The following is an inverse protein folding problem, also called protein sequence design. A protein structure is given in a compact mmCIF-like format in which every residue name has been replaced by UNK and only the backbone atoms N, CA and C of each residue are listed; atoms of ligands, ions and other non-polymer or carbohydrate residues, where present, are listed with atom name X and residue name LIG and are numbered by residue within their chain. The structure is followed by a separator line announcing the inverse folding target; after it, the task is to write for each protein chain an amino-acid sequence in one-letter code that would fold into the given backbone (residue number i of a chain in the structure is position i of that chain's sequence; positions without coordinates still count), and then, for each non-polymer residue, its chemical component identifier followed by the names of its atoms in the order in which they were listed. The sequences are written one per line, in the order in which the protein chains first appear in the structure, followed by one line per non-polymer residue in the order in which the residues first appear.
data_IF_330544416775
#
_entry.id   IF_330544416775
#
_cell.length_a   1.000
_cell.length_b   1.000
_cell.length_c   1.000
_cell.angle_alpha   90.00
_cell.angle_beta   90.00
_cell.angle_gamma   90.00
#
_symmetry.space_group_name_H-M   'P 1'
#
loop_
_entity.id
_entity.type
_entity.pdbx_description
1 polymer ?
#
# COMPACT_ATOMS: atom_id res chain seq x y z
N UNK A 1 -3.29 2.99 24.21
CA UNK A 1 -1.98 2.88 23.73
C UNK A 1 -1.90 3.06 22.08
N UNK A 2 -0.52 3.94 22.14
CA UNK A 2 0.23 4.72 20.56
C UNK A 2 0.11 3.42 20.09
N UNK A 3 -0.31 2.88 19.21
CA UNK A 3 0.33 1.67 18.09
C UNK A 3 1.62 2.56 17.30
N UNK A 4 2.69 2.01 17.83
CA UNK A 4 4.00 2.00 16.94
C UNK A 4 3.85 1.36 15.61
N UNK A 5 3.38 2.32 14.82
CA UNK A 5 3.68 1.39 13.22
C UNK A 5 4.76 0.78 12.91
N UNK A 6 4.92 -0.63 12.28
CA UNK A 6 6.37 -0.97 11.68
C UNK A 6 7.01 -0.42 10.95
N UNK A 7 8.27 -0.67 11.11
CA UNK A 7 9.42 -0.17 10.10
C UNK A 7 9.00 -0.93 8.78
N UNK A 8 9.35 -0.25 7.42
CA UNK A 8 9.58 -1.12 6.59
C UNK A 8 10.59 -1.87 6.29
N UNK A 9 10.12 -3.68 5.86
CA UNK A 9 11.56 -4.63 5.94
C UNK A 9 12.14 -4.11 4.89
N UNK A 10 11.36 -3.66 3.60
CA UNK A 10 12.51 -3.66 2.28
C UNK A 10 12.93 -2.42 2.79
N UNK A 11 12.62 -1.27 2.49
CA UNK A 11 14.12 -0.37 2.17
C UNK A 11 14.57 0.32 3.57
N UNK A 12 13.38 -0.11 4.87
CA UNK A 12 14.48 0.34 6.21
C UNK A 12 14.55 1.73 6.70
N UNK A 13 13.76 2.81 5.67
CA UNK A 13 13.68 3.86 5.81
C UNK A 13 12.40 4.72 6.20
N UNK A 14 11.36 4.06 5.96
CA UNK A 14 10.29 4.53 6.37
C UNK A 14 9.28 3.46 7.08
N UNK A 15 8.09 3.98 7.45
CA UNK A 15 7.11 2.96 8.10
C UNK A 15 6.10 2.41 7.48
N UNK A 16 5.44 1.48 7.92
CA UNK A 16 4.43 0.87 7.11
C UNK A 16 2.45 1.61 7.71
N UNK A 17 2.20 2.08 6.73
CA UNK A 17 0.64 2.72 6.92
C UNK A 17 -0.27 1.40 6.42
N UNK A 18 -1.72 1.76 7.71
CA UNK A 18 -3.01 0.86 6.59
C UNK A 18 -3.59 1.91 5.81
N UNK A 19 -3.44 1.33 4.70
CA UNK A 19 -4.78 2.08 3.52
C UNK A 19 -5.46 0.95 2.71
N UNK A 20 -6.60 1.92 2.29
CA UNK A 20 -7.48 1.04 1.58
C UNK A 20 -7.58 1.50 0.49
N UNK A 21 -8.24 0.74 -0.68
CA UNK A 21 -9.00 1.16 -2.37
C UNK A 21 -9.92 1.50 -2.22
N UNK A 22 -10.34 2.57 -2.59
CA UNK A 22 -11.24 3.57 -2.65
C UNK A 22 -12.57 2.88 -3.54
N UNK A 23 -12.52 1.36 -4.24
CA UNK A 23 -12.93 1.00 -5.02
C UNK A 23 -13.87 -0.29 -4.35
N UNK A 24 -13.72 -1.00 -3.36
CA UNK A 24 -13.82 -1.86 -2.90
C UNK A 24 -14.05 -2.16 -1.91
N UNK A 25 -12.92 -0.85 -0.79
CA UNK A 25 -12.66 -0.87 0.22
C UNK A 25 -11.55 -1.63 0.72
N UNK A 26 -10.66 -2.85 -0.05
CA UNK A 26 -9.90 -3.51 0.45
C UNK A 26 -8.65 -3.28 1.40
N UNK A 27 -8.43 -3.34 2.11
CA UNK A 27 -7.27 -3.13 2.93
C UNK A 27 -5.98 -3.49 2.49
N UNK A 28 -4.81 -3.00 3.38
CA UNK A 28 -3.52 -3.74 2.83
C UNK A 28 -2.79 -2.20 3.58
N UNK A 29 -1.31 -2.38 4.05
CA UNK A 29 -0.04 -2.01 4.40
C UNK A 29 1.06 -1.84 3.60
N UNK A 30 1.04 -0.53 3.48
CA UNK A 30 1.47 0.39 2.27
C UNK A 30 3.00 1.16 2.82
N UNK A 31 4.28 1.01 2.38
CA UNK A 31 5.65 1.92 2.79
C UNK A 31 5.49 2.94 1.42
N UNK A 32 5.44 4.34 1.39
CA UNK A 32 5.50 5.33 0.69
C UNK A 32 6.14 5.81 0.18
N UNK A 33 7.33 5.91 0.86
CA UNK A 33 8.74 5.58 0.78
C UNK A 33 8.99 4.90 -0.38
N UNK A 34 8.85 3.31 -0.76
CA UNK A 34 9.57 2.37 -1.31
C UNK A 34 8.28 1.73 -2.09
N UNK A 35 6.97 2.18 -2.50
CA UNK A 35 5.81 1.79 -2.55
C UNK A 35 5.51 0.71 -2.78
N UNK A 36 5.52 -0.01 -1.31
CA UNK A 36 5.26 -1.51 -1.24
C UNK A 36 4.11 -1.40 -0.25
N UNK A 37 3.61 -3.07 -0.51
CA UNK A 37 2.74 -3.31 -0.35
C UNK A 37 2.62 -4.65 0.09
N UNK A 38 1.83 -4.74 1.15
CA UNK A 38 1.50 -5.88 1.76
C UNK A 38 -0.28 -6.30 2.31
N UNK A 39 -0.65 -7.98 1.48
CA UNK A 39 -1.90 -7.69 2.17
C UNK A 39 -2.24 -8.06 3.87
N UNK A 40 -3.60 -7.95 4.16
CA UNK A 40 -3.73 -7.76 5.61
C UNK A 40 -3.38 -9.35 6.57
N UNK A 41 -3.43 -10.77 5.32
CA UNK A 41 -3.15 -11.93 5.87
C UNK A 41 -1.53 -12.38 5.71
N UNK A 42 -0.42 -11.74 5.26
CA UNK A 42 0.53 -11.52 5.06
C UNK A 42 1.66 -11.10 5.86
N UNK A 43 2.60 -12.15 5.97
CA UNK A 43 3.96 -11.51 6.91
C UNK A 43 4.48 -10.65 6.35
N UNK A 44 4.69 -8.93 6.89
CA UNK A 44 5.32 -8.43 6.93
C UNK A 44 7.00 -8.52 6.72
N UNK A 45 6.95 -8.78 5.71
CA UNK A 45 8.64 -9.40 5.11
C UNK A 45 8.93 -8.98 3.60
N UNK A 46 10.29 -9.03 3.36
CA UNK A 46 10.58 -8.58 1.74
C UNK A 46 10.06 -9.57 1.08
N UNK A 47 9.84 -10.87 1.33
CA UNK A 47 9.34 -12.17 0.17
C UNK A 47 8.05 -11.94 -0.04
N UNK A 48 6.86 -11.39 0.91
CA UNK A 48 5.83 -10.93 0.36
C UNK A 48 5.27 -9.23 0.17
N UNK A 49 6.16 -8.51 0.03
CA UNK A 49 6.29 -7.04 -0.47
C UNK A 49 5.80 -7.49 -1.93
N UNK A 50 5.26 -6.74 -2.30
CA UNK A 50 4.50 -6.48 -3.77
C UNK A 50 4.63 -4.92 -3.85
N UNK A 51 5.13 -4.48 -5.67
CA UNK A 51 4.66 -2.89 -5.56
C UNK A 51 3.22 -2.66 -5.69
N UNK A 52 3.36 -1.67 -5.36
CA UNK A 52 2.03 -0.73 -5.23
C UNK A 52 1.31 -0.40 -6.96
N UNK A 53 2.09 -0.13 -7.85
CA UNK A 53 2.17 0.28 -9.28
C UNK A 53 1.85 -1.61 -10.12
N UNK A 54 2.27 -2.85 -9.48
CA UNK A 54 1.60 -3.93 -10.57
C UNK A 54 0.68 -4.13 -9.61
N UNK A 55 0.06 -3.87 -8.50
CA UNK A 55 -0.98 -4.16 -7.59
C UNK A 55 -2.35 -3.69 -8.33
N UNK A 56 -2.16 -1.99 -8.68
CA UNK A 56 -3.20 -1.07 -9.47
C UNK A 56 -3.00 -1.36 -10.76
N UNK A 57 -2.05 -1.71 -11.15
CA UNK A 57 -2.15 -1.87 -12.99
C UNK A 57 -3.13 -3.70 -13.28
N UNK A 58 -2.88 -4.26 -12.38
CA UNK A 58 -2.89 -5.82 -12.62
C UNK A 58 -5.11 -5.48 -12.00
N UNK A 59 -5.49 -4.55 -10.86
CA UNK A 59 -6.80 -4.43 -10.72
C UNK A 59 -7.45 -3.53 -11.85
N UNK A 60 -6.21 -2.62 -12.40
CA UNK A 60 -7.35 -1.91 -13.15
C UNK A 60 -7.35 -2.34 -14.62
N UNK A 61 -6.48 -3.49 -15.03
CA UNK A 61 -6.41 -4.04 -16.18
C UNK A 61 -5.99 -3.30 -17.34
N UNK A 62 -4.77 -2.68 -16.56
CA UNK A 62 -4.44 -1.64 -17.66
C UNK A 62 -2.82 -2.38 -17.69
N UNK A 63 -2.25 -2.23 -19.07
CA UNK A 63 -0.13 -2.26 -19.00
C UNK A 63 0.27 -0.91 -18.75
N UNK A 64 1.58 -1.35 -18.13
CA UNK A 64 2.62 -0.36 -17.76
C UNK A 64 1.61 0.14 -16.31
N UNK A 65 2.28 2.10 -16.52
CA UNK A 65 2.17 2.49 -15.15
C UNK A 65 0.97 2.97 -14.87
N UNK A 66 0.03 2.84 -14.13
CA UNK A 66 -1.12 2.97 -13.72
C UNK A 66 -1.12 4.64 -13.21
N UNK A 67 0.01 5.37 -12.75
CA UNK A 67 -0.14 6.57 -12.29
C UNK A 67 0.06 7.78 -13.56
N UNK A 68 0.19 7.40 -14.95
CA UNK A 68 0.70 8.36 -15.74
C UNK A 68 -1.06 9.25 -16.10
N UNK A 69 -1.81 9.02 -15.36
CA UNK A 69 -3.08 9.29 -15.63
C UNK A 69 -4.03 9.98 -14.24
N UNK A 70 -3.52 8.92 -13.35
CA UNK A 70 -4.07 8.95 -12.12
C UNK A 70 -3.34 9.25 -10.43
N UNK A 71 -3.48 9.84 -9.83
CA UNK A 71 -2.96 10.35 -8.27
C UNK A 71 -3.14 9.22 -7.60
N UNK A 72 -2.21 8.55 -6.69
CA UNK A 72 -2.77 7.70 -5.70
C UNK A 72 -3.78 7.80 -5.08
N UNK A 73 -4.23 9.55 -4.83
CA UNK A 73 -6.27 10.07 -3.93
C UNK A 73 -6.78 9.65 -4.88
N UNK A 74 -6.66 9.18 -6.13
CA UNK A 74 -7.82 8.80 -6.44
C UNK A 74 -8.15 7.51 -6.50
N UNK A 75 -7.08 6.32 -6.33
CA UNK A 75 -7.12 4.79 -5.75
C UNK A 75 -7.36 4.27 -4.71
N UNK A 76 -6.32 5.00 -3.99
CA UNK A 76 -6.09 4.76 -2.34
C UNK A 76 -6.07 6.03 -1.86
N UNK A 77 -6.29 5.37 -0.27
CA UNK A 77 -6.65 6.45 0.64
C UNK A 77 -6.28 5.88 2.25
N UNK A 78 -5.38 6.30 2.72
CA UNK A 78 -4.86 6.21 4.50
C UNK A 78 -6.12 5.44 5.30
N UNK A 79 -5.85 4.23 5.90
CA UNK A 79 -7.29 3.93 6.42
C UNK A 79 -6.99 4.84 8.22
N UNK A 80 -7.23 5.94 8.40
CA UNK A 80 -7.41 6.47 9.16
C UNK A 80 -7.90 6.32 10.60
N UNK A 81 -6.94 5.71 11.88
CA UNK A 81 -7.94 5.43 12.82
C UNK A 81 -8.41 6.15 13.75
N UNK A 82 -9.93 6.13 13.16
CA UNK A 82 -10.50 6.88 13.81
C UNK A 82 -10.38 7.74 15.20
N UNK A 83 -10.40 9.24 15.40
CA UNK A 83 -10.12 10.00 16.86
C UNK A 83 -11.02 9.79 17.96
#
# INVERSE_FOLDING_TARGET
MQASLPQCPRCEQDWVHPYRFKDDGAAFSLCTECDSLWWPHEALEVATARFLDDVVAARLGVGGNPWESRLWADVIEPLSEGR
#
